data_IF_852365703303
#
_entry.id   IF_852365703303
#
_cell.length_a   1.000
_cell.length_b   1.000
_cell.length_c   1.000
_cell.angle_alpha   90.00
_cell.angle_beta   90.00
_cell.angle_gamma   90.00
#
_symmetry.space_group_name_H-M   'P 1'
#
loop_
_entity.id
_entity.type
_entity.pdbx_description
1 polymer ?
#
# COMPACT_ATOMS: atom_id res chain seq x y z
N UNK A 1 -23.77 -1.31 -14.44
CA UNK A 1 -23.09 -2.58 -14.01
C UNK A 1 -22.18 -3.11 -13.02
N UNK A 2 -21.60 -2.76 -13.47
CA UNK A 2 -20.25 -2.59 -12.58
C UNK A 2 -20.07 -1.85 -10.98
N UNK A 3 -21.08 -1.03 -10.84
CA UNK A 3 -20.66 -0.15 -9.83
C UNK A 3 -21.46 -0.99 -8.99
N UNK A 4 -22.71 -1.66 -8.72
CA UNK A 4 -23.11 -2.58 -8.13
C UNK A 4 -22.43 -3.41 -7.03
N UNK A 5 -21.57 -4.22 -7.84
CA UNK A 5 -20.29 -4.99 -7.24
C UNK A 5 -19.52 -4.32 -6.67
N UNK A 6 -19.17 -3.30 -6.68
CA UNK A 6 -18.23 -2.71 -6.45
C UNK A 6 -18.61 -2.39 -5.15
N UNK A 7 -19.70 -1.52 -5.19
CA UNK A 7 -20.21 -1.13 -3.41
C UNK A 7 -20.59 -2.62 -2.36
N UNK A 8 -20.91 -3.37 -3.00
CA UNK A 8 -21.40 -4.66 -1.76
C UNK A 8 -19.50 -5.18 -1.80
N UNK A 9 -18.78 -5.35 -2.59
CA UNK A 9 -17.65 -5.90 -1.78
C UNK A 9 -16.40 -4.75 -1.44
N UNK A 10 -16.65 -3.64 -1.69
CA UNK A 10 -15.39 -2.29 -1.36
C UNK A 10 -15.44 -2.72 0.50
N UNK A 11 -16.61 -2.42 1.22
CA UNK A 11 -16.30 -3.49 2.19
C UNK A 11 -15.56 -4.60 2.94
N UNK A 12 -15.92 -5.61 1.85
CA UNK A 12 -15.37 -6.54 2.21
C UNK A 12 -13.50 -6.45 1.76
N UNK A 13 -13.32 -5.70 0.33
CA UNK A 13 -12.25 -5.17 0.24
C UNK A 13 -11.46 -4.55 1.58
N UNK A 14 -11.37 -3.49 2.42
CA UNK A 14 -11.26 -2.46 3.02
C UNK A 14 -11.09 -3.43 4.61
N UNK A 15 -11.93 -4.16 4.75
CA UNK A 15 -11.60 -4.96 6.03
C UNK A 15 -10.42 -6.52 5.39
N UNK A 16 -10.33 -6.90 4.30
CA UNK A 16 -9.54 -7.76 3.99
C UNK A 16 -8.13 -7.23 4.39
N UNK A 17 -7.81 -5.89 3.40
CA UNK A 17 -6.57 -5.12 3.80
C UNK A 17 -6.07 -4.94 4.86
N UNK A 18 -7.17 -4.25 5.74
CA UNK A 18 -6.85 -4.46 7.22
C UNK A 18 -6.12 -5.42 8.18
N UNK A 19 -6.95 -6.60 8.12
CA UNK A 19 -6.65 -7.68 8.44
C UNK A 19 -5.11 -8.62 8.38
N UNK A 20 -4.90 -7.84 6.63
CA UNK A 20 -3.49 -8.55 6.50
C UNK A 20 -2.52 -7.46 7.10
N UNK A 21 -2.73 -6.31 7.08
CA UNK A 21 -1.59 -5.57 7.91
C UNK A 21 -1.52 -5.69 9.48
N UNK A 22 -2.79 -6.17 10.11
CA UNK A 22 -2.68 -6.44 11.58
C UNK A 22 -2.16 -8.01 11.42
N UNK A 23 -2.49 -8.71 10.04
CA UNK A 23 -1.12 -10.12 10.13
C UNK A 23 0.14 -9.73 9.95
N UNK A 24 0.54 -8.95 9.18
CA UNK A 24 1.73 -8.64 9.11
C UNK A 24 2.51 -8.16 10.57
N UNK A 25 1.77 -7.40 11.07
CA UNK A 25 2.30 -6.90 12.37
C UNK A 25 2.04 -7.75 13.81
N UNK A 26 1.02 -8.75 13.49
CA UNK A 26 0.86 -10.31 14.63
C UNK A 26 2.34 -10.75 14.31
N UNK A 27 2.76 -11.17 12.98
CA UNK A 27 3.89 -11.78 12.75
C UNK A 27 5.12 -11.65 13.10
N UNK A 28 5.49 -10.12 13.47
CA UNK A 28 6.80 -8.94 13.31
C UNK A 28 6.88 -9.43 15.16
N UNK A 29 5.27 -9.78 16.06
CA UNK A 29 5.15 -9.73 17.79
C UNK A 29 5.08 -11.17 18.08
N UNK A 30 4.86 -12.25 16.94
CA UNK A 30 4.71 -13.61 17.90
C UNK A 30 6.15 -14.54 16.95
N UNK A 31 6.57 -15.29 18.32
CA UNK A 31 7.92 -16.30 18.00
C UNK A 31 8.21 -16.91 16.63
N UNK A 32 7.05 -16.80 15.82
CA UNK A 32 7.38 -17.15 14.00
C UNK A 32 8.64 -16.34 13.67
N UNK A 33 8.22 -15.09 14.13
CA UNK A 33 9.15 -13.89 12.94
C UNK A 33 10.82 -13.74 13.78
N UNK A 34 10.79 -14.56 14.55
CA UNK A 34 12.25 -15.00 14.89
C UNK A 34 12.87 -16.43 14.10
N UNK A 35 12.09 -17.23 13.51
CA UNK A 35 12.41 -17.92 12.25
C UNK A 35 13.15 -17.50 11.50
N UNK A 36 14.82 -18.14 11.62
CA UNK A 36 15.03 -17.62 10.56
C UNK A 36 14.91 -18.45 9.06
N UNK A 37 14.79 -17.94 8.02
CA UNK A 37 14.05 -18.62 6.48
C UNK A 37 15.57 -19.25 5.65
N UNK A 38 15.61 -20.35 5.90
CA UNK A 38 16.89 -21.07 5.17
C UNK A 38 17.55 -22.17 6.26
N UNK A 39 17.16 -22.02 7.58
CA UNK A 39 17.88 -22.89 8.67
C UNK A 39 18.69 -21.86 9.96
N UNK A 40 19.40 -23.03 10.61
CA UNK A 40 19.72 -22.34 12.02
C UNK A 40 20.89 -21.70 11.85
N UNK A 41 21.87 -21.92 10.81
CA UNK A 41 23.34 -21.77 10.02
C UNK A 41 23.10 -20.62 8.67
N UNK A 42 22.04 -20.23 8.66
CA UNK A 42 21.51 -19.39 7.28
C UNK A 42 22.17 -18.10 7.48
N UNK A 43 23.28 -17.82 6.50
CA UNK A 43 24.21 -16.22 6.37
C UNK A 43 23.32 -15.49 5.44
N UNK A 44 22.56 -14.18 5.60
CA UNK A 44 21.96 -13.51 4.75
C UNK A 44 23.21 -13.33 3.28
N UNK A 45 22.31 -13.86 2.01
CA UNK A 45 22.74 -13.32 0.68
C UNK A 45 23.68 -11.79 0.73
N UNK A 46 22.62 -11.24 1.24
CA UNK A 46 22.55 -9.53 0.85
C UNK A 46 22.75 -8.79 1.90
N UNK A 47 23.53 -8.12 2.37
CA UNK A 47 24.15 -6.84 3.26
C UNK A 47 22.62 -6.10 3.35
N UNK A 48 22.30 -5.76 4.50
CA UNK A 48 20.97 -5.32 4.89
C UNK A 48 20.58 -3.73 4.42
N UNK A 49 21.59 -3.18 3.99
CA UNK A 49 21.26 -2.20 3.04
C UNK A 49 20.90 -2.22 1.65
N UNK A 50 21.68 -3.63 0.92
CA UNK A 50 21.27 -4.25 -0.31
C UNK A 50 19.83 -4.89 -0.64
N UNK A 51 19.43 -5.36 0.77
CA UNK A 51 18.09 -5.95 1.08
C UNK A 51 17.10 -4.84 0.90
N UNK A 52 17.17 -3.85 1.53
CA UNK A 52 16.58 -2.54 1.53
C UNK A 52 16.56 -1.90 0.48
N UNK A 53 17.06 -2.05 -0.36
CA UNK A 53 17.33 -1.68 -1.73
C UNK A 53 16.27 -2.58 -2.67
N UNK A 54 16.32 -3.14 -2.65
CA UNK A 54 15.93 -4.14 -3.36
C UNK A 54 14.46 -4.22 -3.11
N UNK A 55 14.05 -4.11 -2.09
CA UNK A 55 12.61 -3.79 -1.39
C UNK A 55 11.98 -2.65 -1.94
N UNK A 56 13.12 -1.41 -1.69
CA UNK A 56 12.37 -0.11 -2.97
C UNK A 56 12.25 -0.52 -4.07
N UNK A 57 13.22 -1.13 -5.03
CA UNK A 57 12.76 -1.53 -6.41
C UNK A 57 11.74 -2.27 -6.77
N UNK A 58 11.41 -3.43 -6.01
CA UNK A 58 10.43 -3.94 -5.87
C UNK A 58 8.93 -3.16 -5.53
N UNK A 59 8.83 -2.25 -4.48
CA UNK A 59 7.79 -0.84 -4.25
C UNK A 59 7.74 -0.10 -5.33
N UNK A 60 8.25 -0.07 -6.21
CA UNK A 60 8.60 1.14 -6.90
C UNK A 60 7.99 1.14 -8.23
N UNK A 61 6.77 0.89 -8.92
CA UNK A 61 5.83 0.08 -9.88
C UNK A 61 5.72 1.57 -11.29
N UNK A 62 5.36 1.27 -12.58
CA UNK A 62 4.56 1.61 -13.01
C UNK A 62 3.54 3.04 -12.58
N UNK A 63 2.66 2.05 -11.15
CA UNK A 63 1.28 2.68 -10.91
C UNK A 63 1.71 4.17 -10.04
N UNK A 64 2.85 3.83 -9.61
CA UNK A 64 3.05 5.07 -8.99
C UNK A 64 3.52 6.38 -9.79
N UNK A 65 4.53 6.64 -10.88
CA UNK A 65 4.49 6.83 -11.96
C UNK A 65 3.52 7.77 -12.56
N UNK A 66 2.17 6.73 -12.88
CA UNK A 66 1.00 7.15 -13.33
C UNK A 66 -0.04 7.95 -12.96
N UNK A 67 -0.24 7.08 -11.41
CA UNK A 67 -0.84 7.94 -10.49
C UNK A 67 -0.38 8.89 -9.70
N UNK A 68 0.95 8.84 -8.95
CA UNK A 68 1.47 10.09 -8.67
C UNK A 68 1.13 11.40 -8.93
N UNK A 69 0.73 11.66 -10.50
CA UNK A 69 0.18 13.06 -11.24
C UNK A 69 -1.02 12.77 -11.59
N UNK A 70 -1.97 11.73 -11.64
CA UNK A 70 -3.20 12.03 -12.01
C UNK A 70 -4.48 12.09 -10.86
N UNK A 71 -3.54 11.29 -9.47
CA UNK A 71 -4.50 11.20 -8.49
C UNK A 71 -4.60 12.65 -7.91
N UNK A 72 -3.81 13.54 -7.42
CA UNK A 72 -3.68 14.97 -7.05
C UNK A 72 -3.94 15.97 -8.61
N UNK A 73 -3.86 15.38 -9.36
CA UNK A 73 -4.56 16.65 -10.21
C UNK A 73 -6.01 16.52 -9.95
N UNK A 74 -6.98 15.31 -10.20
CA UNK A 74 -8.20 14.66 -10.07
C UNK A 74 -8.23 15.50 -8.70
N UNK A 75 -8.28 15.22 -7.73
CA UNK A 75 -8.60 15.83 -6.51
C UNK A 75 -8.67 17.71 -6.19
N UNK A 76 -7.18 17.79 -7.37
CA UNK A 76 -7.40 19.75 -7.12
C UNK A 76 -8.67 20.10 -8.29
N UNK A 77 -8.72 19.43 -9.56
CA UNK A 77 -9.75 19.36 -10.30
C UNK A 77 -11.22 19.33 -10.14
N UNK A 78 -11.90 18.34 -9.36
CA UNK A 78 -12.99 17.59 -8.57
C UNK A 78 -13.59 17.11 -9.43
N UNK A 79 -12.87 16.34 -10.26
CA UNK A 79 -12.85 15.24 -11.47
C UNK A 79 -13.51 14.14 -10.59
N UNK A 80 -12.91 13.83 -9.34
CA UNK A 80 -12.90 12.36 -8.85
C UNK A 80 -13.61 12.57 -7.40
N UNK A 81 -14.33 13.60 -7.15
CA UNK A 81 -14.55 14.32 -5.85
C UNK A 81 -13.38 14.86 -4.67
N UNK A 82 -13.33 15.70 -4.55
CA UNK A 82 -12.39 16.75 -3.69
C UNK A 82 -12.09 15.69 -1.97
N UNK A 83 -11.10 15.18 -1.56
CA UNK A 83 -11.25 15.00 0.07
C UNK A 83 -11.80 15.97 1.26
N UNK A 84 -12.65 15.91 1.68
CA UNK A 84 -13.12 16.28 2.81
C UNK A 84 -14.32 17.66 2.06
N UNK A 85 -14.42 17.29 1.05
CA UNK A 85 -16.19 17.67 0.11
C UNK A 85 -15.26 19.57 0.51
N UNK A 86 -13.95 19.97 -0.12
CA UNK A 86 -13.22 21.23 -0.02
C UNK A 86 -13.82 21.81 -1.35
N UNK A 87 -13.71 23.23 -1.56
CA UNK A 87 -14.45 23.82 -2.60
C UNK A 87 -13.10 23.10 -4.10
N UNK A 88 -13.36 23.66 -5.59
CA UNK A 88 -12.64 23.14 -6.27
C UNK A 88 -11.81 24.43 -6.64
N UNK A 89 -10.62 24.31 -6.97
CA UNK A 89 -8.86 25.30 -6.66
C UNK A 89 -8.68 26.42 -5.59
N UNK A 90 -8.78 25.95 -4.67
CA UNK A 90 -8.38 26.43 -3.56
C UNK A 90 -6.93 26.28 -3.43
N UNK A 91 -6.17 27.66 -3.16
CA UNK A 91 -4.75 27.29 -3.07
C UNK A 91 -4.44 26.46 -1.80
N UNK A 92 -5.31 25.78 -1.20
CA UNK A 92 -5.16 25.01 -0.10
C UNK A 92 -5.67 23.19 -0.39
N UNK A 93 -6.40 22.81 -1.75
CA UNK A 93 -6.37 22.31 -1.99
C UNK A 93 -7.21 22.21 -3.87
#
# INVERSE_FOLDING_TARGET
MLCGIAEKFAWLFTWAANLFVVSCIALVFLPVGSIRIGGEDAVPEFSTISWFTVLFAAGMGIGLMFRSVAEPVAYYTDWYGTPLDAPPNTPEG
#
